data_IF_535149254179
#
_entry.id   IF_535149254179
#
_cell.length_a   1.000
_cell.length_b   1.000
_cell.length_c   1.000
_cell.angle_alpha   90.00
_cell.angle_beta   90.00
_cell.angle_gamma   90.00
#
_symmetry.space_group_name_H-M   'P 1'
#
loop_
_entity.id
_entity.type
_entity.pdbx_description
1 polymer ?
#
# COMPACT_ATOMS: atom_id res chain seq x y z
N UNK A 1 13.83 12.07 -12.64
CA UNK A 1 13.36 12.48 -13.34
C UNK A 1 12.13 11.45 -12.98
N UNK A 2 10.82 12.98 -12.48
CA UNK A 2 9.64 12.25 -12.10
C UNK A 2 8.75 12.08 -13.57
N UNK A 3 8.32 10.84 -12.99
CA UNK A 3 7.00 10.79 -14.12
C UNK A 3 5.99 11.62 -13.45
N UNK A 4 5.75 12.47 -13.66
CA UNK A 4 4.01 12.95 -13.30
C UNK A 4 3.24 12.32 -14.17
N UNK A 5 2.17 11.40 -13.31
CA UNK A 5 1.11 11.45 -13.94
C UNK A 5 -0.13 12.67 -13.94
N UNK A 6 -0.49 12.77 -15.24
CA UNK A 6 -1.65 13.50 -15.83
C UNK A 6 -2.55 12.67 -16.68
N UNK A 7 -3.72 12.76 -16.02
CA UNK A 7 -4.91 11.99 -16.53
C UNK A 7 -5.49 12.88 -17.62
N UNK A 8 -4.54 13.65 -18.75
CA UNK A 8 -5.03 13.68 -19.66
C UNK A 8 -3.86 14.08 -21.22
N UNK A 9 -3.87 12.30 -21.61
CA UNK A 9 -3.36 12.66 -23.16
C UNK A 9 -1.87 12.83 -23.44
N UNK A 10 -1.28 12.05 -24.37
CA UNK A 10 -0.16 12.31 -24.90
C UNK A 10 1.34 11.55 -24.24
N UNK A 11 0.78 10.55 -23.34
CA UNK A 11 2.35 9.53 -22.56
C UNK A 11 1.42 8.43 -22.81
N UNK A 12 1.98 7.64 -23.76
CA UNK A 12 1.25 6.45 -23.87
C UNK A 12 1.59 5.55 -22.49
N UNK A 13 0.46 5.24 -21.59
CA UNK A 13 0.13 3.96 -21.32
C UNK A 13 1.63 2.99 -20.54
N UNK A 14 2.05 3.40 -19.50
CA UNK A 14 2.93 2.70 -19.21
C UNK A 14 2.01 1.51 -18.18
N UNK A 15 1.20 0.84 -18.50
CA UNK A 15 0.16 -0.22 -17.41
C UNK A 15 0.90 0.03 -15.85
N UNK A 16 0.08 0.19 -14.84
CA UNK A 16 0.60 0.29 -13.91
C UNK A 16 1.88 -0.87 -13.32
N UNK A 17 1.31 -1.97 -13.67
CA UNK A 17 2.42 -3.04 -13.49
C UNK A 17 3.91 -2.82 -14.09
N UNK A 18 3.63 -2.21 -15.41
CA UNK A 18 4.74 -2.17 -15.94
C UNK A 18 5.60 -1.23 -15.06
N UNK A 19 4.95 -0.08 -14.47
CA UNK A 19 5.54 0.88 -13.44
C UNK A 19 5.79 0.75 -12.35
N UNK A 20 5.61 -0.67 -11.61
CA UNK A 20 6.16 -1.13 -10.29
C UNK A 20 7.26 -1.93 -10.82
N UNK A 21 7.47 -2.59 -11.52
CA UNK A 21 8.28 -3.39 -12.32
C UNK A 21 9.96 -2.39 -12.77
N UNK A 22 9.62 -1.14 -12.90
CA UNK A 22 10.42 -0.46 -13.27
C UNK A 22 11.29 0.40 -11.97
N UNK A 23 10.35 0.46 -11.07
CA UNK A 23 10.92 1.06 -9.80
C UNK A 23 12.52 0.48 -9.23
N UNK A 24 13.25 1.37 -8.51
CA UNK A 24 14.65 0.66 -7.89
C UNK A 24 14.27 0.16 -6.92
N UNK A 25 13.56 -0.64 -6.71
CA UNK A 25 13.17 -1.66 -5.41
C UNK A 25 13.41 -3.18 -5.45
N UNK A 26 13.84 -3.61 -4.35
CA UNK A 26 13.88 -5.14 -4.38
C UNK A 26 13.00 -5.76 -4.92
N UNK A 27 13.32 -6.92 -5.55
CA UNK A 27 12.25 -7.78 -6.08
C UNK A 27 11.18 -8.40 -5.08
N UNK A 28 11.81 -8.73 -3.71
CA UNK A 28 10.97 -8.88 -3.05
C UNK A 28 9.29 -7.90 -2.71
N UNK A 29 10.13 -6.97 -2.16
CA UNK A 29 9.58 -5.46 -2.25
C UNK A 29 8.08 -5.48 -3.19
N UNK A 30 9.01 -5.84 -4.48
CA UNK A 30 7.58 -5.46 -6.00
C UNK A 30 6.58 -6.60 -5.85
N UNK A 31 7.26 -7.69 -5.23
CA UNK A 31 6.46 -9.32 -5.52
C UNK A 31 5.26 -8.99 -4.69
N UNK A 32 5.58 -8.20 -3.27
CA UNK A 32 4.71 -8.11 -2.09
C UNK A 32 4.21 -7.05 -2.02
N UNK A 33 3.89 -5.78 -2.78
CA UNK A 33 3.12 -5.25 -2.94
C UNK A 33 2.02 -5.75 -4.24
N UNK A 34 2.68 -6.16 -5.49
CA UNK A 34 1.76 -7.15 -6.40
C UNK A 34 0.95 -7.66 -5.48
N UNK A 35 1.25 -9.18 -4.66
CA UNK A 35 0.11 -9.39 -3.94
C UNK A 35 -0.53 -8.65 -3.06
N UNK A 36 -0.20 -7.69 -2.33
CA UNK A 36 -1.12 -6.62 -1.64
C UNK A 36 -2.07 -6.15 -2.09
N UNK A 37 -1.97 -5.51 -3.70
CA UNK A 37 -2.84 -4.84 -4.31
C UNK A 37 -3.82 -6.03 -5.18
N UNK A 38 -3.55 -7.18 -4.58
CA UNK A 38 -4.56 -8.35 -5.47
C UNK A 38 -5.18 -8.89 -4.30
N UNK A 39 -4.91 -8.50 -3.34
CA UNK A 39 -5.62 -9.01 -1.94
C UNK A 39 -4.91 -10.66 -1.57
N UNK A 40 -3.88 -10.53 -2.39
CA UNK A 40 -3.25 -11.96 -2.17
C UNK A 40 -1.96 -12.81 -0.86
N UNK A 41 -2.06 -11.31 0.00
CA UNK A 41 -1.32 -11.60 1.41
C UNK A 41 -2.61 -12.23 2.36
N UNK A 42 -2.07 -12.61 3.40
CA UNK A 42 -3.03 -13.54 4.56
C UNK A 42 -3.42 -12.14 5.51
N UNK A 43 -4.16 -11.69 4.90
CA UNK A 43 -5.34 -10.63 6.12
C UNK A 43 -6.65 -11.50 6.30
N UNK A 44 -6.92 -11.22 7.96
CA UNK A 44 -8.11 -11.74 8.37
C UNK A 44 -9.37 -11.93 7.49
N UNK A 45 -9.35 -10.59 6.93
CA UNK A 45 -11.01 -10.29 5.62
C UNK A 45 -10.47 -11.16 4.50
N UNK A 46 -9.22 -10.92 3.81
CA UNK A 46 -8.98 -12.22 2.61
C UNK A 46 -9.01 -13.79 3.22
N UNK A 47 -8.49 -14.15 4.35
CA UNK A 47 -8.55 -15.58 4.54
C UNK A 47 -9.93 -16.33 4.90
N UNK A 48 -11.17 -14.88 5.56
CA UNK A 48 -12.44 -15.56 5.65
C UNK A 48 -13.05 -15.21 4.54
N UNK A 49 -12.53 -14.68 3.44
CA UNK A 49 -13.26 -14.81 1.75
C UNK A 49 -13.14 -16.09 1.04
N UNK A 50 -11.72 -16.65 1.91
CA UNK A 50 -11.18 -17.84 1.05
C UNK A 50 -12.30 -19.12 2.21
N UNK A 51 -13.02 -18.62 2.92
CA UNK A 51 -13.76 -20.22 3.47
C UNK A 51 -12.75 -20.23 4.68
N UNK A 52 -11.72 -19.81 5.36
CA UNK A 52 -10.90 -20.02 6.52
C UNK A 52 -11.34 -18.84 7.40
N UNK A 53 -12.55 -19.47 8.28
CA UNK A 53 -13.80 -18.90 9.30
C UNK A 53 -12.80 -18.30 10.24
N UNK A 54 -13.03 -17.61 11.01
CA UNK A 54 -12.46 -17.00 11.95
C UNK A 54 -13.21 -15.27 12.45
N UNK A 55 -12.99 -14.81 13.41
CA UNK A 55 -13.01 -12.98 13.62
C UNK A 55 -12.49 -12.38 12.35
N UNK A 56 -12.58 -11.48 11.79
CA UNK A 56 -12.02 -10.04 10.92
C UNK A 56 -11.34 -9.53 11.63
N UNK A 57 -11.51 -9.18 12.92
CA UNK A 57 -11.03 -8.02 13.68
C UNK A 57 -9.64 -8.21 13.70
N UNK A 58 -8.73 -6.86 13.54
CA UNK A 58 -6.91 -6.88 13.23
C UNK A 58 -6.62 -7.37 15.02
N UNK A 59 -6.16 -8.56 15.15
CA UNK A 59 -5.36 -9.16 16.44
C UNK A 59 -4.67 -7.79 17.22
N UNK A 60 -3.97 -6.49 16.34
CA UNK A 60 -3.14 -6.22 16.82
C UNK A 60 -3.85 -4.75 17.33
N UNK A 61 -5.07 -4.58 16.84
CA UNK A 61 -5.53 -3.04 17.19
C UNK A 61 -6.74 -3.57 18.11
N UNK A 62 -7.86 -4.24 17.69
CA UNK A 62 -8.69 -4.81 17.93
C UNK A 62 -9.94 -3.96 17.80
N UNK A 63 -9.66 -3.05 17.16
CA UNK A 63 -10.70 -1.88 16.29
C UNK A 63 -11.52 -1.86 15.34
N UNK A 64 -10.92 -2.68 14.25
CA UNK A 64 -11.55 -2.78 12.57
C UNK A 64 -10.87 -3.82 11.55
N UNK A 65 -11.60 -4.14 11.28
CA UNK A 65 -11.48 -5.77 10.79
C UNK A 65 -9.84 -5.77 9.48
N UNK A 66 -9.31 -6.46 9.46
CA UNK A 66 -7.95 -6.68 8.70
C UNK A 66 -7.92 -6.65 7.20
N UNK A 67 -7.86 -5.58 6.75
CA UNK A 67 -7.85 -5.87 5.52
C UNK A 67 -6.16 -5.69 4.91
N UNK A 68 -6.18 -5.53 3.68
CA UNK A 68 -4.22 -5.46 3.37
C UNK A 68 -3.89 -4.13 3.52
N UNK A 69 -4.78 -2.70 3.56
CA UNK A 69 -4.53 -1.86 4.28
C UNK A 69 -3.97 -1.44 5.62
N UNK A 70 -5.13 -2.18 6.40
CA UNK A 70 -5.14 -2.10 8.21
C UNK A 70 -3.81 -2.75 8.24
N UNK A 71 -3.62 -4.03 8.41
CA UNK A 71 -2.40 -4.49 8.56
C UNK A 71 -1.14 -3.76 8.28
N UNK A 72 -1.10 -3.13 7.19
CA UNK A 72 0.41 -2.64 6.52
C UNK A 72 0.05 -1.38 6.81
N UNK A 73 -0.57 -0.42 7.12
CA UNK A 73 -0.85 1.27 6.97
C UNK A 73 -2.07 1.21 7.85
N UNK A 74 -2.93 1.48 8.15
CA UNK A 74 -3.61 2.10 9.26
C UNK A 74 -3.71 1.63 10.20
N UNK A 75 -3.64 0.49 10.63
CA UNK A 75 -3.60 0.14 11.49
C UNK A 75 -3.20 1.05 12.95
N UNK A 76 -4.14 1.87 14.05
CA UNK A 76 -3.31 2.60 15.31
C UNK A 76 -2.34 2.20 16.11
N UNK A 77 -1.39 0.64 16.16
CA UNK A 77 -0.10 0.26 16.48
C UNK A 77 1.15 0.90 15.19
N UNK A 78 0.62 1.05 13.87
CA UNK A 78 1.73 1.65 13.79
C UNK A 78 1.83 2.95 13.35
N UNK A 79 0.86 3.88 14.30
CA UNK A 79 0.95 5.14 14.31
C UNK A 79 1.92 5.69 14.49
N UNK A 80 2.98 5.52 15.30
CA UNK A 80 4.10 5.66 16.15
C UNK A 80 5.16 5.51 14.56
N UNK A 81 5.22 4.88 14.23
CA UNK A 81 6.21 4.55 12.61
C UNK A 81 5.63 5.39 11.78
N UNK A 82 4.75 5.82 11.64
CA UNK A 82 3.65 6.54 10.58
C UNK A 82 4.14 8.22 10.82
N UNK A 83 4.17 8.44 12.45
CA UNK A 83 4.45 9.91 12.88
C UNK A 83 6.12 10.06 12.62
N UNK A 84 6.81 8.96 12.56
CA UNK A 84 8.12 9.22 12.19
C UNK A 84 8.56 9.38 10.76
N UNK A 85 7.77 9.47 9.96
CA UNK A 85 7.78 9.43 8.34
C UNK A 85 6.47 10.61 8.17
N UNK A 86 7.82 12.00 8.18
CA UNK A 86 6.83 13.40 7.39
C UNK A 86 6.46 13.42 6.53
N UNK A 87 6.99 12.72 5.41
CA UNK A 87 6.56 12.71 4.19
C UNK A 87 5.42 11.72 3.91
N UNK A 88 4.49 10.82 5.01
CA UNK A 88 3.27 10.13 4.63
C UNK A 88 2.21 10.82 5.68
N UNK A 89 2.82 12.15 6.90
CA UNK A 89 1.14 12.72 7.40
C UNK A 89 0.65 13.48 6.14
N UNK A 90 1.70 14.03 4.62
CA UNK A 90 0.71 14.52 3.96
C UNK A 90 -0.07 14.09 2.85
N UNK A 91 -0.40 12.31 3.23
CA UNK A 91 -1.52 11.96 2.61
C UNK A 91 -2.85 10.97 3.42
N UNK A 92 -3.93 11.55 3.37
CA UNK A 92 -4.60 11.11 4.31
C UNK A 92 -4.84 9.59 3.64
N UNK A 93 -5.32 8.43 4.28
CA UNK A 93 -5.52 7.13 4.45
C UNK A 93 -6.44 6.47 5.26
N UNK A 94 -7.69 6.28 5.01
CA UNK A 94 -8.67 5.45 5.19
C UNK A 94 -8.90 4.09 5.50
N UNK A 95 -9.36 3.40 6.91
CA UNK A 95 -9.47 2.08 6.57
C UNK A 95 -10.39 2.07 4.95
N UNK A 96 -10.58 0.45 4.59
CA UNK A 96 -11.30 0.21 3.51
C UNK A 96 -10.93 0.44 2.28
N UNK A 97 -10.19 1.52 1.68
CA UNK A 97 -9.30 1.61 0.70
C UNK A 97 -8.80 0.44 0.01
N UNK A 98 -8.69 0.02 -1.06
CA UNK A 98 -8.01 -0.99 -1.74
C UNK A 98 -6.41 -0.02 -1.51
N UNK A 99 -5.55 -1.34 -0.96
CA UNK A 99 -4.25 -1.27 -1.38
C UNK A 99 -3.56 -0.95 -2.21
N UNK A 100 -4.40 -0.95 -3.80
CA UNK A 100 -3.58 -0.60 -4.58
C UNK A 100 -3.89 1.26 -5.14
N UNK A 101 -4.79 2.09 -4.20
CA UNK A 101 -5.23 2.86 -4.57
C UNK A 101 -4.27 3.89 -3.42
N UNK A 102 -3.52 3.02 -2.29
CA UNK A 102 -2.72 3.41 -1.26
C UNK A 102 -1.49 3.66 -2.04
N UNK A 103 -1.00 2.47 -2.81
CA UNK A 103 0.16 2.86 -3.11
C UNK A 103 0.10 3.41 -4.64
N UNK A 104 -1.02 3.78 -5.21
CA UNK A 104 -1.06 4.99 -6.20
C UNK A 104 -0.69 6.52 -5.50
N UNK A 105 -1.89 6.49 -4.75
CA UNK A 105 -1.43 8.10 -3.74
C UNK A 105 0.00 7.96 -3.80
N UNK A 106 0.97 7.04 -3.12
CA UNK A 106 2.59 7.00 -3.05
C UNK A 106 2.65 7.53 -3.51
N UNK A 107 2.47 7.03 -5.29
CA UNK A 107 3.78 7.20 -5.99
C UNK A 107 2.84 8.71 -7.04
N UNK A 108 1.95 9.10 -6.84
CA UNK A 108 1.45 10.20 -6.97
C UNK A 108 2.28 11.58 -6.36
N UNK A 109 2.38 11.47 -5.35
CA UNK A 109 2.75 12.42 -4.00
C UNK A 109 3.96 12.37 -3.53
N UNK A 110 4.31 11.58 -3.69
CA UNK A 110 5.82 11.19 -2.69
C UNK A 110 7.39 11.16 -4.15
N UNK A 111 8.02 11.68 -3.29
CA UNK A 111 9.75 12.09 -4.19
C UNK A 111 9.70 10.43 -4.24
N UNK A 112 11.33 10.54 -5.05
CA UNK A 112 11.72 9.04 -5.40
C UNK A 112 12.46 8.35 -4.02
N UNK A 113 12.92 9.40 -3.34
CA UNK A 113 13.74 9.59 -2.40
C UNK A 113 12.48 9.01 -0.98
N UNK A 114 11.54 9.36 -0.87
CA UNK A 114 10.60 8.49 0.23
C UNK A 114 9.53 7.62 -0.59
N UNK A 115 9.71 7.23 -1.76
CA UNK A 115 9.29 6.12 -2.41
C UNK A 115 10.31 5.30 -1.60
N UNK A 116 11.53 5.48 -2.04
CA UNK A 116 12.58 4.43 -1.22
C UNK A 116 12.34 3.93 -0.14
N UNK A 117 12.41 5.35 1.03
CA UNK A 117 12.42 5.04 2.57
C UNK A 117 10.75 3.97 2.79
N UNK A 118 9.91 4.42 1.95
CA UNK A 118 8.42 3.25 2.22
C UNK A 118 8.73 2.08 1.93
N UNK A 119 8.85 1.97 1.13
CA UNK A 119 9.91 0.90 0.38
C UNK A 119 10.66 -0.26 1.52
N UNK A 120 11.65 0.66 2.13
CA UNK A 120 11.86 -0.13 3.19
C UNK A 120 11.31 -0.81 4.68
N UNK A 121 9.95 0.03 4.73
CA UNK A 121 9.25 0.00 6.14
C UNK A 121 8.38 -1.40 5.63
N UNK A 122 7.86 -1.69 3.89
CA UNK A 122 6.82 -2.20 3.61
C UNK A 122 7.67 -3.69 3.62
#
# INVERSE_FOLDING_TARGET
>A
MMVKWSSSGLVSSISWWKFLWWLNVPSKVKLFIWRACHNWIPSLVNLAKRGVGGDVLCPVCYRQAETSLHALWTCTALKKLRSMCPFMQAIMFHDGLPFGDFIRACVDHLSSYELDLLYVVL
#
